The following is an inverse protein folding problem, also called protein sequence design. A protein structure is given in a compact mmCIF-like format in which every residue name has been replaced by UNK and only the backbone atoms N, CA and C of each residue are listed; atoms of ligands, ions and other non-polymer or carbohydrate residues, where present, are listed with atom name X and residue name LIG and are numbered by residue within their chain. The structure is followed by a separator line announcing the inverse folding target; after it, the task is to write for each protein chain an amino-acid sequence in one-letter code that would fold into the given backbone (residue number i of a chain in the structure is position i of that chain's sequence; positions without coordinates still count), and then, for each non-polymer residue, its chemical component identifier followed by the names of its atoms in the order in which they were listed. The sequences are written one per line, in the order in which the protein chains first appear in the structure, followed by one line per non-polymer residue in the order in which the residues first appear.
data_IF_432302135351
#
_entry.id   IF_432302135351
#
_cell.length_a   1.000
_cell.length_b   1.000
_cell.length_c   1.000
_cell.angle_alpha   90.00
_cell.angle_beta   90.00
_cell.angle_gamma   90.00
#
_symmetry.space_group_name_H-M   'P 1'
#
loop_
_entity.id
_entity.type
_entity.pdbx_description
1 polymer ?
#
# COMPACT_ATOMS: atom_id res chain seq x y z
N UNK A 1 -18.19 19.17 -9.88
CA UNK A 1 -17.10 18.85 -11.37
C UNK A 1 -15.62 19.36 -9.52
N UNK A 2 -15.36 17.77 -9.84
CA UNK A 2 -13.96 17.33 -9.12
C UNK A 2 -13.83 17.63 -8.17
N UNK A 3 -14.53 16.62 -6.82
CA UNK A 3 -14.24 16.76 -5.08
C UNK A 3 -12.61 15.34 -5.70
N UNK A 4 -12.02 15.53 -6.28
CA UNK A 4 -11.19 14.24 -6.53
C UNK A 4 -9.30 14.68 -6.18
N UNK A 5 -9.10 16.03 -5.71
CA UNK A 5 -7.84 16.34 -5.01
C UNK A 5 -7.29 15.28 -4.02
N UNK A 6 -8.45 15.16 -3.19
CA UNK A 6 -8.07 13.89 -1.72
C UNK A 6 -8.14 12.90 -1.99
N UNK A 7 -8.04 11.46 -3.14
CA UNK A 7 -7.98 10.82 -3.27
C UNK A 7 -7.35 9.92 -4.28
N UNK A 8 -6.23 10.66 -4.48
CA UNK A 8 -5.71 10.05 -5.45
C UNK A 8 -4.31 8.42 -5.50
N UNK A 9 -4.59 8.44 -4.11
CA UNK A 9 -4.03 7.31 -3.43
C UNK A 9 -4.69 5.92 -3.77
N UNK A 10 -5.89 6.32 -3.60
CA UNK A 10 -7.22 5.22 -2.99
C UNK A 10 -7.38 4.56 -4.29
N UNK A 11 -7.27 4.89 -5.52
CA UNK A 11 -7.83 3.34 -6.68
C UNK A 11 -6.65 2.55 -6.98
N UNK A 12 -5.05 2.91 -6.48
CA UNK A 12 -4.30 1.88 -6.88
C UNK A 12 -4.43 1.25 -5.19
N UNK A 13 -4.53 1.71 -4.23
CA UNK A 13 -5.03 0.13 -3.25
C UNK A 13 -5.94 -0.10 -2.84
N UNK A 14 -7.26 -0.07 -3.74
CA UNK A 14 -8.00 -0.38 -4.26
C UNK A 14 -7.66 -2.10 -5.31
N UNK A 15 -6.68 -1.54 -5.81
CA UNK A 15 -6.61 -2.78 -6.86
C UNK A 15 -5.58 -3.80 -6.17
N UNK A 16 -4.55 -3.14 -5.42
CA UNK A 16 -3.53 -3.79 -4.52
C UNK A 16 -4.49 -4.68 -3.42
N UNK A 17 -5.22 -4.26 -2.43
CA UNK A 17 -6.21 -5.08 -1.73
C UNK A 17 -7.16 -6.20 -2.71
N UNK A 18 -7.19 -5.97 -3.52
CA UNK A 18 -7.84 -7.15 -4.68
C UNK A 18 -7.10 -7.79 -4.78
N UNK A 19 -6.09 -7.98 -5.28
CA UNK A 19 -4.88 -8.61 -5.74
C UNK A 19 -4.53 -9.93 -4.51
N UNK A 20 -4.75 -9.25 -3.36
CA UNK A 20 -4.01 -9.96 -2.21
C UNK A 20 -5.47 -10.72 -1.35
N UNK A 21 -6.39 -10.44 -1.95
CA UNK A 21 -7.68 -11.65 -1.91
C UNK A 21 -7.32 -12.73 -2.94
N UNK A 22 -6.58 -12.49 -4.34
CA UNK A 22 -6.42 -14.07 -5.31
C UNK A 22 -5.21 -14.77 -4.55
N UNK A 23 -4.12 -13.88 -3.84
CA UNK A 23 -2.91 -14.49 -3.47
C UNK A 23 -1.64 -13.44 -3.11
N UNK A 24 -1.13 -14.20 -2.31
CA UNK A 24 0.16 -13.35 -2.28
C UNK A 24 1.60 -12.28 -3.19
N UNK A 25 1.15 -13.80 -4.76
CA UNK A 25 2.04 -13.68 -5.15
C UNK A 25 1.59 -12.56 -6.88
N UNK A 26 0.36 -12.38 -6.45
CA UNK A 26 -0.25 -11.46 -7.42
C UNK A 26 -0.31 -10.60 -6.62
N UNK A 27 -0.70 -10.18 -5.52
CA UNK A 27 -0.40 -9.25 -4.83
C UNK A 27 1.36 -8.40 -4.64
N UNK A 28 1.96 -9.15 -5.22
CA UNK A 28 2.99 -8.71 -5.19
C UNK A 28 3.50 -8.50 -6.45
N UNK A 29 3.15 -9.17 -7.23
CA UNK A 29 3.66 -8.52 -8.93
C UNK A 29 2.59 -7.74 -9.38
N UNK A 30 1.48 -7.47 -8.75
CA UNK A 30 1.13 -5.98 -8.59
C UNK A 30 1.59 -5.18 -8.13
N UNK A 31 2.14 -5.12 -6.65
CA UNK A 31 2.08 -3.92 -6.37
C UNK A 31 4.13 -3.34 -6.87
N UNK A 32 4.75 -4.16 -7.51
CA UNK A 32 5.78 -3.75 -8.26
C UNK A 32 5.82 -3.34 -9.61
N UNK A 33 4.40 -3.76 -9.91
CA UNK A 33 3.84 -2.78 -11.30
C UNK A 33 2.97 -1.60 -11.28
N UNK A 34 2.48 -1.40 -9.79
CA UNK A 34 2.24 -0.55 -9.44
C UNK A 34 3.37 0.65 -9.20
N UNK A 35 4.40 0.31 -8.37
CA UNK A 35 5.37 0.91 -8.16
C UNK A 35 6.55 1.65 -9.15
N UNK A 36 6.67 0.56 -10.27
CA UNK A 36 7.32 1.18 -11.42
C UNK A 36 6.71 1.55 -12.60
N UNK A 37 5.14 1.62 -12.46
CA UNK A 37 4.06 2.43 -13.24
C UNK A 37 4.52 3.89 -12.71
N UNK A 38 4.48 4.15 -11.80
CA UNK A 38 4.43 5.28 -10.85
C UNK A 38 5.73 5.92 -10.92
N UNK A 39 7.01 5.42 -9.97
CA UNK A 39 8.35 5.70 -9.88
C UNK A 39 9.19 5.93 -11.49
N UNK A 40 8.46 4.73 -12.43
CA UNK A 40 9.96 4.73 -13.33
C UNK A 40 9.11 5.37 -14.62
N UNK A 41 7.93 5.33 -14.93
CA UNK A 41 7.28 4.90 -16.30
C UNK A 41 6.43 6.80 -15.82
N UNK A 42 6.40 7.10 -14.61
CA UNK A 42 5.70 8.27 -14.43
C UNK A 42 3.86 7.88 -15.32
N UNK A 43 3.70 7.26 -15.11
CA UNK A 43 2.40 6.84 -15.84
C UNK A 43 1.12 7.47 -14.52
N UNK A 44 -0.13 7.69 -14.52
CA UNK A 44 -0.99 7.98 -13.67
C UNK A 44 -1.94 6.42 -13.38
N UNK A 45 -1.27 6.13 -12.15
CA UNK A 45 -1.82 4.87 -11.54
C UNK A 45 -3.50 5.40 -10.61
N UNK A 46 -3.56 6.70 -10.94
CA UNK A 46 -5.02 6.89 -10.07
C UNK A 46 -5.83 7.16 -11.19
N UNK A 47 -6.07 6.54 -12.90
CA UNK A 47 -6.33 6.14 -14.01
C UNK A 47 -7.15 4.95 -13.79
N UNK A 48 -8.65 4.46 -13.93
CA UNK A 48 -8.46 3.10 -14.38
C UNK A 48 -8.13 2.44 -15.21
N UNK A 49 -7.76 2.95 -16.27
CA UNK A 49 -7.17 2.62 -17.72
C UNK A 49 -5.91 1.94 -17.46
N UNK A 50 -5.00 2.73 -16.89
CA UNK A 50 -3.84 2.28 -16.05
C UNK A 50 -3.62 1.09 -15.22
N UNK A 51 -4.82 1.27 -14.01
CA UNK A 51 -5.15 0.43 -13.34
C UNK A 51 -5.22 -1.16 -13.93
N UNK A 52 -6.42 -1.01 -15.03
CA UNK A 52 -6.60 -2.49 -15.96
C UNK A 52 -4.95 -2.86 -16.75
N UNK A 53 -4.56 -1.79 -17.11
CA UNK A 53 -3.56 -2.58 -17.82
C UNK A 53 -2.80 -2.87 -16.75
N UNK A 54 -2.30 -2.32 -15.95
CA UNK A 54 -1.54 -3.15 -15.25
C UNK A 54 -1.79 -4.83 -14.56
N UNK A 55 -3.12 -5.16 -14.18
CA UNK A 55 -3.98 -5.54 -14.14
C UNK A 55 -3.76 -7.28 -15.14
N UNK A 56 -3.82 -6.71 -15.93
CA UNK A 56 -3.70 -7.79 -17.19
C UNK A 56 -2.36 -7.89 -17.78
N UNK A 57 -1.51 -7.17 -17.30
CA UNK A 57 0.04 -7.41 -17.53
C UNK A 57 0.53 -8.42 -16.33
N UNK A 58 -0.20 -8.13 -15.49
CA UNK A 58 0.15 -9.08 -14.39
C UNK A 58 -0.62 -10.97 -14.98
N UNK A 59 -1.19 -10.80 -15.65
CA UNK A 59 -1.85 -12.18 -15.90
C UNK A 59 -3.17 -12.41 -15.57
N UNK A 60 -4.08 -11.30 -14.92
CA UNK A 60 -5.51 -11.49 -14.45
C UNK A 60 -6.08 -11.07 -15.23
N UNK A 61 -7.36 -11.87 -15.06
CA UNK A 61 -8.59 -11.74 -16.19
C UNK A 61 -9.29 -10.16 -15.86
N UNK A 62 -9.62 -9.79 -16.98
CA UNK A 62 -10.59 -8.03 -16.56
C UNK A 62 -11.50 -8.58 -16.20
N UNK A 63 -12.56 -9.67 -16.31
CA UNK A 63 -13.65 -9.75 -15.50
C UNK A 63 -13.89 -10.02 -13.80
N UNK A 64 -12.32 -10.01 -13.27
CA UNK A 64 -11.84 -10.25 -12.00
C UNK A 64 -11.34 -8.73 -11.56
N UNK A 65 -11.40 -7.38 -12.33
CA UNK A 65 -10.89 -6.60 -12.03
C UNK A 65 -12.12 -5.54 -10.98
N UNK A 66 -13.74 -5.83 -11.61
CA UNK A 66 -14.40 -5.34 -10.45
C UNK A 66 -14.36 -5.54 -9.08
N UNK A 67 -13.64 -6.97 -8.92
CA UNK A 67 -13.48 -7.15 -7.32
C UNK A 67 -12.54 -6.29 -6.78
N UNK A 68 -11.77 -5.49 -6.95
CA UNK A 68 -11.63 -4.13 -6.26
C UNK A 68 -11.94 -2.56 -6.48
N UNK A 69 -13.55 -2.95 -6.61
CA UNK A 69 -14.32 -1.72 -6.14
C UNK A 69 -15.53 -2.44 -4.94
N UNK A 70 -15.31 -3.59 -4.57
CA UNK A 70 -15.60 -4.04 -2.72
C UNK A 70 -15.88 -3.07 -2.35
N UNK A 71 -16.79 -2.60 -1.65
CA UNK A 71 -16.79 -1.60 -0.68
C UNK A 71 -16.12 -1.60 0.52
N UNK A 72 -16.05 -2.75 1.09
CA UNK A 72 -14.78 -3.73 2.05
C UNK A 72 -12.95 -2.90 1.88
N UNK A 73 -12.70 -2.84 0.85
CA UNK A 73 -11.44 -2.37 0.41
C UNK A 73 -11.47 -0.96 0.75
N UNK A 74 -12.33 -0.62 0.50
CA UNK A 74 -12.50 1.58 0.54
C UNK A 74 -12.68 1.58 1.93
N UNK A 75 -13.14 0.56 2.92
CA UNK A 75 -13.01 0.82 4.42
C UNK A 75 -11.79 0.62 4.86
N UNK A 76 -11.16 -0.37 4.51
CA UNK A 76 -9.73 -1.00 4.89
C UNK A 76 -8.68 -0.03 5.02
N UNK A 77 -8.86 0.67 3.66
CA UNK A 77 -8.01 1.47 3.01
C UNK A 77 -7.82 2.81 4.05
N UNK A 78 -9.17 3.12 4.70
CA UNK A 78 -9.47 4.16 5.37
C UNK A 78 -8.77 4.12 6.38
N UNK A 79 -9.41 2.81 6.95
CA UNK A 79 -9.50 2.60 8.58
C UNK A 79 -7.62 2.17 8.68
N UNK A 80 -6.85 1.46 8.33
CA UNK A 80 -5.37 1.82 7.76
C UNK A 80 -4.69 2.72 7.86
N UNK A 81 -5.57 4.24 6.72
CA UNK A 81 -4.90 4.96 7.12
C UNK A 81 -5.03 6.40 8.40
N UNK A 82 -6.10 5.92 8.59
CA UNK A 82 -6.59 6.53 9.69
C UNK A 82 -5.75 5.99 11.32
N UNK A 83 -5.35 4.47 11.02
CA UNK A 83 -4.85 4.11 12.30
C UNK A 83 -3.56 4.48 12.32
N UNK A 84 -2.26 4.81 11.05
CA UNK A 84 -1.26 5.01 10.79
C UNK A 84 -1.18 6.71 11.46
N UNK A 85 -2.18 7.50 11.25
CA UNK A 85 -1.97 9.09 11.25
C UNK A 85 -2.23 8.64 13.43
N UNK A 86 -3.30 7.76 13.32
CA UNK A 86 -3.12 7.90 15.26
C UNK A 86 -2.01 7.20 15.59
N UNK A 87 -1.47 6.42 15.14
CA UNK A 87 0.43 5.89 15.71
C UNK A 87 1.15 7.48 15.25
N UNK A 88 0.73 8.64 14.86
CA UNK A 88 1.61 9.54 14.77
C UNK A 88 2.40 9.34 13.12
N UNK A 89 2.11 8.82 12.48
CA UNK A 89 3.09 8.56 10.75
C UNK A 89 2.71 9.80 10.13
N UNK A 90 3.79 10.64 9.93
CA UNK A 90 3.50 11.68 9.44
C UNK A 90 4.26 11.56 7.64
N UNK A 91 3.95 10.20 7.11
CA UNK A 91 4.78 10.06 6.15
C UNK A 91 4.98 8.46 5.36
N UNK A 92 5.51 8.08 4.57
CA UNK A 92 5.45 6.74 3.88
C UNK A 92 6.64 6.32 3.70
N UNK A 93 7.94 5.46 3.51
CA UNK A 93 6.87 4.32 4.49
C UNK A 93 7.08 4.98 6.27
N UNK A 94 6.63 3.92 6.69
CA UNK A 94 6.08 4.31 8.78
C UNK A 94 6.20 2.69 8.85
N UNK A 95 7.20 2.48 9.92
CA UNK A 95 7.03 1.06 10.53
C UNK A 95 7.14 1.58 11.92
N UNK A 96 5.99 0.36 12.93
CA UNK A 96 5.80 0.70 14.70
C UNK A 96 6.24 -0.76 14.98
N UNK A 97 6.78 -1.21 15.65
CA UNK A 97 6.64 -2.49 16.91
C UNK A 97 4.99 -2.36 17.45
N UNK A 98 4.75 -3.44 17.93
CA UNK A 98 3.71 -3.70 18.21
C UNK A 98 3.16 -3.33 20.04
N UNK A 99 4.06 -2.85 20.61
CA UNK A 99 4.43 -2.48 22.03
C UNK A 99 4.93 -1.04 22.17
N UNK A 100 5.10 -0.11 20.95
CA UNK A 100 6.01 1.23 20.76
C UNK A 100 5.00 1.79 19.83
N UNK A 101 4.17 3.16 20.31
CA UNK A 101 2.78 3.75 20.08
C UNK A 101 3.80 4.71 18.81
N UNK A 102 4.88 4.74 18.69
CA UNK A 102 5.87 5.67 17.98
C UNK A 102 6.05 5.15 17.14
N UNK A 103 5.90 5.65 15.51
CA UNK A 103 6.00 5.04 14.20
C UNK A 103 7.67 5.58 14.04
N UNK A 104 8.26 5.11 13.62
CA UNK A 104 9.22 5.47 13.28
C UNK A 104 9.35 5.70 11.49
N UNK A 105 9.02 7.00 11.06
CA UNK A 105 8.69 7.67 10.23
C UNK A 105 9.95 7.96 9.14
N UNK A 106 9.57 7.56 7.71
CA UNK A 106 10.63 8.04 6.66
C UNK A 106 11.51 6.71 6.35
N UNK A 107 12.34 7.24 5.69
CA UNK A 107 12.84 6.25 4.36
C UNK A 107 14.15 6.12 5.51
N UNK A 108 14.71 4.72 6.05
CA UNK A 108 15.78 4.89 6.54
C UNK A 108 17.13 3.36 5.98
N UNK A 109 17.97 3.48 6.80
CA UNK A 109 19.22 2.61 6.28
C UNK A 109 18.73 1.65 6.90
N UNK A 110 19.15 0.09 6.24
CA UNK A 110 18.48 -1.13 6.67
C UNK A 110 19.35 -1.56 7.71
N UNK A 111 20.47 -0.52 8.07
CA UNK A 111 21.30 -0.90 9.75
C UNK A 111 20.53 -0.19 10.75
N UNK A 112 19.63 0.98 10.37
CA UNK A 112 19.04 1.59 11.33
C UNK A 112 17.75 0.94 12.15
N UNK A 113 16.74 0.08 10.74
CA UNK A 113 15.96 -0.59 10.99
C UNK A 113 16.43 -1.72 11.88
N UNK A 114 17.31 -2.52 11.89
CA UNK A 114 17.91 -4.07 12.24
C UNK A 114 18.32 -3.61 13.56
N UNK A 115 19.00 -2.51 13.71
CA UNK A 115 19.17 -1.72 15.32
C UNK A 115 17.71 -1.93 16.26
N UNK A 116 16.84 -1.01 15.35
CA UNK A 116 15.60 -1.19 16.02
C UNK A 116 14.64 -2.41 16.40
N UNK A 117 15.26 -3.11 15.24
CA UNK A 117 14.20 -4.14 15.98
C UNK A 117 15.12 -5.24 16.97
N UNK A 118 16.35 -5.16 16.52
CA UNK A 118 17.24 -6.04 17.60
C UNK A 118 17.52 -5.39 19.56
N UNK A 119 17.25 -3.86 19.41
CA UNK A 119 16.79 -3.26 20.79
C UNK A 119 15.20 -3.70 21.07
N UNK A 120 13.99 -3.87 20.27
CA UNK A 120 13.13 -4.59 20.69
C UNK A 120 13.46 -6.28 21.30
N UNK A 121 13.75 -6.81 20.61
CA UNK A 121 14.32 -8.36 21.09
C UNK A 121 14.76 -8.53 22.14
N UNK A 122 15.45 -7.50 22.52
CA UNK A 122 16.84 -7.60 23.38
C UNK A 122 15.62 -6.99 24.90
N UNK A 123 14.94 -6.30 24.77
CA UNK A 123 14.06 -5.47 25.81
C UNK A 123 13.15 -6.31 26.47
N UNK A 124 12.82 -7.56 25.52
CA UNK A 124 11.69 -8.66 26.21
C UNK A 124 11.95 -9.66 27.08
N UNK A 125 13.53 -9.69 27.83
CA UNK A 125 14.33 -10.11 28.54
C UNK A 125 14.34 -10.15 30.13
#
# INVERSE_FOLDING_TARGET
MRDDFGRCFVPPHLVAKAAAQLDETVFESIHEALMGAYFEDNRDISSEKTLKSIWQDVGIELDQFPAGQDPKFLKSVIDEQNEALACGAQGTPSFRTWHHDVGITGLHTVEVLERGINRELDDKV
#
